data_IF_294659393720
#
_entry.id   IF_294659393720
#
_cell.length_a   1.000
_cell.length_b   1.000
_cell.length_c   1.000
_cell.angle_alpha   90.00
_cell.angle_beta   90.00
_cell.angle_gamma   90.00
#
_symmetry.space_group_name_H-M   'P 1'
#
loop_
_entity.id
_entity.type
_entity.pdbx_description
1 polymer ?
#
# COMPACT_ATOMS: atom_id res chain seq x y z
N UNK A 1 -13.88 -28.12 2.48
CA UNK A 1 -13.28 -27.08 1.29
C UNK A 1 -13.94 -26.02 1.49
N UNK A 2 -14.07 -24.63 2.17
CA UNK A 2 -14.88 -23.49 1.89
C UNK A 2 -14.11 -22.61 1.66
N UNK A 3 -14.35 -22.15 -0.01
CA UNK A 3 -14.08 -20.68 -0.41
C UNK A 3 -14.49 -19.37 0.78
N UNK A 4 -13.06 -19.21 0.84
CA UNK A 4 -13.54 -17.71 2.04
C UNK A 4 -13.50 -16.94 0.86
N UNK A 5 -14.43 -15.86 1.48
CA UNK A 5 -14.83 -14.56 0.78
C UNK A 5 -14.24 -13.80 1.61
N UNK A 6 -13.09 -13.04 1.90
CA UNK A 6 -12.61 -11.69 2.18
C UNK A 6 -13.05 -10.56 1.40
N UNK A 7 -14.14 -9.53 2.04
CA UNK A 7 -13.97 -8.11 1.25
C UNK A 7 -13.41 -7.14 1.91
N UNK A 8 -12.11 -6.97 0.74
CA UNK A 8 -11.43 -5.69 1.42
C UNK A 8 -12.38 -4.39 0.21
N UNK A 9 -12.57 -3.14 1.28
CA UNK A 9 -12.98 -2.02 1.27
C UNK A 9 -11.63 -0.73 1.67
N UNK A 10 -11.44 -0.39 0.61
CA UNK A 10 -10.18 0.57 0.65
C UNK A 10 -11.04 2.44 0.06
N UNK A 11 -11.01 2.93 0.84
CA UNK A 11 -11.45 4.35 0.33
C UNK A 11 -10.39 5.27 1.00
N UNK A 12 -10.05 6.71 0.02
CA UNK A 12 -9.31 7.21 0.14
C UNK A 12 -9.91 8.98 0.10
N UNK A 13 -9.14 9.47 0.29
CA UNK A 13 -9.15 11.33 0.19
C UNK A 13 -7.80 12.05 0.13
N UNK A 14 -7.52 12.19 -1.47
CA UNK A 14 -6.56 13.38 -1.61
C UNK A 14 -6.41 14.73 -1.32
N UNK A 15 -5.85 15.20 -0.97
CA UNK A 15 -5.99 17.05 -0.59
C UNK A 15 -4.03 17.34 -0.88
N UNK A 16 -4.29 17.97 -1.87
CA UNK A 16 -3.08 18.59 -2.43
C UNK A 16 -3.37 20.07 -2.06
N UNK A 17 -2.53 21.05 -1.02
CA UNK A 17 -1.92 22.29 -0.84
C UNK A 17 -1.31 22.62 -1.53
N UNK A 18 -1.21 23.51 -2.45
CA UNK A 18 -0.51 24.30 -3.13
C UNK A 18 -0.29 24.15 -4.69
N UNK A 19 -0.86 24.52 -5.76
CA UNK A 19 -0.39 24.54 -7.34
C UNK A 19 0.43 23.35 -7.59
N UNK A 20 -0.27 22.49 -7.47
CA UNK A 20 0.08 20.46 -7.77
C UNK A 20 -1.14 20.25 -8.19
N UNK A 21 -0.69 19.75 -9.62
CA UNK A 21 -1.86 18.59 -10.08
C UNK A 21 -1.99 17.47 -9.09
N UNK A 22 -3.17 17.06 -8.87
CA UNK A 22 -3.78 15.64 -8.59
C UNK A 22 -3.17 14.69 -9.51
N UNK A 23 -2.51 14.78 -10.48
CA UNK A 23 -2.54 14.25 -12.01
C UNK A 23 -1.02 12.91 -11.96
N UNK A 24 -0.08 13.49 -10.46
CA UNK A 24 0.87 12.51 -10.29
C UNK A 24 0.29 10.58 -9.81
N UNK A 25 -0.09 11.20 -8.80
CA UNK A 25 -0.75 9.87 -8.55
C UNK A 25 -1.94 9.01 -9.45
N UNK A 26 -1.45 8.32 -10.11
CA UNK A 26 -2.69 7.79 -10.66
C UNK A 26 -3.31 6.25 -10.18
N UNK A 27 -2.29 6.11 -9.80
CA UNK A 27 -2.56 4.26 -9.28
C UNK A 27 -3.32 4.23 -7.79
N UNK A 28 -3.97 3.54 -7.82
CA UNK A 28 -4.68 2.67 -6.58
C UNK A 28 -4.47 1.90 -5.63
N UNK A 29 -3.61 0.85 -6.41
CA UNK A 29 -2.82 -0.18 -5.32
C UNK A 29 -1.48 0.08 -5.25
N UNK A 30 -0.60 0.09 -6.92
CA UNK A 30 0.78 0.15 -7.20
C UNK A 30 1.36 1.33 -6.76
N UNK A 31 2.63 1.21 -6.53
CA UNK A 31 3.23 2.63 -6.75
C UNK A 31 3.62 3.02 -8.03
N UNK A 32 3.47 4.54 -8.08
CA UNK A 32 3.47 5.03 -9.56
C UNK A 32 5.02 5.64 -9.77
N UNK A 33 4.99 5.61 -11.05
CA UNK A 33 6.77 6.18 -11.27
C UNK A 33 5.70 8.10 -11.88
N UNK A 34 5.23 8.70 -11.44
CA UNK A 34 5.03 9.91 -11.59
C UNK A 34 4.97 10.66 -10.34
N UNK A 35 5.86 11.49 -10.02
CA UNK A 35 6.28 12.16 -9.02
C UNK A 35 5.70 13.56 -8.99
N UNK A 36 5.87 13.93 -7.47
CA UNK A 36 5.61 16.21 -7.87
C UNK A 36 6.73 16.45 -8.15
N UNK A 37 6.74 17.54 -8.86
CA UNK A 37 7.40 18.19 -9.53
C UNK A 37 8.32 18.67 -8.70
N UNK A 38 9.79 19.03 -8.72
CA UNK A 38 10.84 19.76 -7.98
C UNK A 38 9.99 20.86 -7.21
N UNK A 39 9.71 20.86 -6.05
CA UNK A 39 9.53 21.85 -4.94
C UNK A 39 8.19 22.14 -4.75
N UNK A 40 7.69 20.91 -5.21
CA UNK A 40 5.61 20.86 -4.50
C UNK A 40 5.38 19.52 -3.72
N UNK A 41 4.87 19.79 -2.98
CA UNK A 41 3.97 18.88 -1.81
C UNK A 41 2.58 18.33 -2.26
N UNK A 42 2.32 17.00 -2.11
CA UNK A 42 1.16 16.76 -2.03
C UNK A 42 0.28 15.81 -0.99
N UNK A 43 -0.31 16.00 -0.21
CA UNK A 43 -0.89 15.42 1.01
C UNK A 43 -1.63 14.18 0.52
N UNK A 44 -2.42 13.18 1.16
CA UNK A 44 -3.04 11.93 0.67
C UNK A 44 -3.20 11.32 2.05
N UNK A 45 -4.67 11.26 2.50
CA UNK A 45 -5.45 10.33 3.08
C UNK A 45 -5.94 9.33 2.74
N UNK A 46 -5.32 7.75 2.99
CA UNK A 46 -5.45 6.69 2.80
C UNK A 46 -6.58 5.83 3.57
N UNK A 47 -7.34 5.24 3.59
CA UNK A 47 -8.22 4.27 4.60
C UNK A 47 -7.93 3.02 3.90
N UNK A 48 -7.87 2.10 5.14
CA UNK A 48 -8.22 0.39 4.58
C UNK A 48 -9.22 0.22 5.50
N UNK A 49 -10.34 -1.03 5.00
CA UNK A 49 -11.02 -1.87 6.19
C UNK A 49 -10.22 -3.39 5.90
N UNK A 50 -10.18 -4.28 6.79
CA UNK A 50 -9.95 -5.55 6.43
C UNK A 50 -10.94 -6.92 7.26
N UNK A 51 -11.56 -7.53 6.83
CA UNK A 51 -12.31 -8.76 7.92
C UNK A 51 -11.04 -10.26 7.34
N UNK A 52 -10.98 -10.27 8.93
CA UNK A 52 -10.29 -11.55 8.91
C UNK A 52 -10.53 -12.71 10.27
N UNK A 53 -10.29 -13.88 10.53
CA UNK A 53 -10.99 -14.84 10.66
C UNK A 53 -9.85 -14.86 11.76
N UNK A 54 -10.36 -15.05 13.03
CA UNK A 54 -9.76 -15.23 14.37
C UNK A 54 -9.75 -16.62 14.85
N UNK A 55 -9.55 -17.93 14.19
CA UNK A 55 -10.25 -19.18 14.49
C UNK A 55 -11.63 -19.59 14.40
N UNK A 56 -12.25 -19.53 15.47
CA UNK A 56 -13.90 -19.02 15.17
C UNK A 56 -14.17 -18.09 15.67
N UNK A 57 -14.11 -17.14 15.66
CA UNK A 57 -13.97 -15.29 16.03
C UNK A 57 -14.00 -14.85 14.55
N UNK A 58 -14.94 -13.86 14.13
CA UNK A 58 -14.33 -12.91 12.78
C UNK A 58 -13.38 -12.24 13.63
N UNK A 59 -12.69 -11.50 12.82
CA UNK A 59 -12.06 -9.97 13.16
C UNK A 59 -11.79 -8.43 11.80
N UNK A 60 -11.85 -7.62 12.36
CA UNK A 60 -11.52 -6.48 11.75
C UNK A 60 -10.71 -5.70 11.80
N UNK A 61 -9.74 -4.56 11.07
CA UNK A 61 -8.85 -3.77 10.97
C UNK A 61 -9.11 -2.93 10.19
N UNK A 62 -8.94 -1.44 10.88
CA UNK A 62 -9.10 -0.50 10.26
C UNK A 62 -7.51 0.37 10.24
N UNK A 63 -6.67 0.70 9.34
CA UNK A 63 -5.76 2.03 9.25
C UNK A 63 -6.28 3.19 8.40
N UNK A 64 -5.79 4.21 9.20
CA UNK A 64 -5.96 5.63 8.36
C UNK A 64 -4.16 5.62 8.25
N UNK A 65 -3.78 6.30 7.21
CA UNK A 65 -2.38 6.34 6.71
C UNK A 65 -2.20 8.49 6.01
N UNK A 66 -1.62 8.80 6.00
CA UNK A 66 -1.24 10.17 5.69
C UNK A 66 -0.28 10.21 5.12
N UNK A 67 0.04 10.36 3.63
CA UNK A 67 1.32 10.57 3.04
C UNK A 67 1.70 11.67 2.56
N UNK A 68 2.73 12.14 2.82
CA UNK A 68 3.45 13.67 2.45
C UNK A 68 4.62 13.50 1.82
N UNK A 69 4.21 13.83 0.15
CA UNK A 69 4.98 13.60 -0.54
C UNK A 69 5.66 14.95 -1.17
N UNK A 70 6.99 14.88 -1.17
CA UNK A 70 8.01 15.80 -1.72
C UNK A 70 8.65 16.06 -2.80
N UNK A 71 8.83 16.82 -3.80
CA UNK A 71 9.92 16.58 -5.04
C UNK A 71 11.22 17.28 -4.49
N UNK A 72 11.47 16.38 -4.44
CA UNK A 72 13.87 17.01 -4.26
C UNK A 72 14.08 17.58 -5.81
N UNK A 73 13.72 16.93 -6.77
CA UNK A 73 13.70 17.27 -8.21
C UNK A 73 12.42 16.83 -8.71
N UNK A 74 12.27 16.98 -10.33
CA UNK A 74 11.71 16.31 -11.07
C UNK A 74 11.12 15.16 -11.52
N UNK A 75 12.14 13.85 -10.78
CA UNK A 75 12.21 12.67 -10.92
C UNK A 75 12.59 12.36 -9.65
N UNK A 76 12.26 12.71 -8.74
CA UNK A 76 12.80 12.35 -7.72
C UNK A 76 11.99 12.87 -6.13
N UNK A 77 11.22 11.98 -5.59
CA UNK A 77 10.82 12.45 -4.07
C UNK A 77 10.48 11.99 -3.03
N UNK A 78 10.72 12.69 -1.71
CA UNK A 78 10.51 11.78 -0.21
C UNK A 78 9.40 11.89 -0.05
N UNK A 79 8.92 11.11 0.91
CA UNK A 79 7.40 10.65 1.75
C UNK A 79 7.85 10.27 2.87
N UNK A 80 6.39 10.85 3.78
CA UNK A 80 6.65 10.39 5.33
C UNK A 80 5.21 9.77 5.23
N UNK A 81 5.11 8.96 5.91
CA UNK A 81 3.75 8.53 5.94
C UNK A 81 3.44 7.82 7.92
N UNK A 82 3.24 8.83 8.25
CA UNK A 82 2.33 7.98 9.69
C UNK A 82 1.00 7.54 10.10
N UNK A 83 1.02 6.41 10.39
CA UNK A 83 -0.70 5.74 10.41
C UNK A 83 -0.92 5.49 12.01
N UNK A 84 -2.47 5.56 11.57
CA UNK A 84 -3.36 5.24 13.26
C UNK A 84 -3.84 3.85 12.85
N UNK A 85 -3.69 2.89 13.10
CA UNK A 85 -4.18 1.48 13.39
C UNK A 85 -5.38 1.11 14.53
N UNK A 86 -6.27 0.19 14.45
CA UNK A 86 -7.05 -0.12 15.25
C UNK A 86 -7.55 -1.68 14.34
N UNK A 87 -7.67 -2.43 15.46
CA UNK A 87 -7.94 -3.81 15.55
C UNK A 87 -8.89 -4.48 16.31
N UNK A 88 -9.57 -5.08 16.17
CA UNK A 88 -11.08 -5.88 17.19
C UNK A 88 -11.05 -7.16 16.82
N UNK A 89 -11.35 -8.01 17.60
CA UNK A 89 -11.76 -9.23 17.80
C UNK A 89 -13.07 -10.19 18.42
N UNK A 90 -14.14 -9.82 17.66
CA UNK A 90 -15.72 -10.33 18.14
C UNK A 90 -15.24 -11.05 18.82
N UNK A 91 -15.89 -10.55 20.42
CA UNK A 91 -15.73 -11.46 21.62
C UNK A 91 -14.23 -11.16 22.24
N UNK A 92 -13.41 -10.58 21.45
CA UNK A 92 -12.20 -10.93 22.24
C UNK A 92 -11.48 -9.64 22.76
N UNK A 93 -10.36 -9.54 22.17
CA UNK A 93 -9.51 -7.85 22.60
C UNK A 93 -9.65 -7.32 21.58
N UNK A 94 -9.80 -5.71 21.42
CA UNK A 94 -9.08 -4.73 20.40
C UNK A 94 -8.46 -3.72 21.04
N UNK A 95 -8.03 -3.06 20.03
CA UNK A 95 -6.61 -2.03 20.31
C UNK A 95 -6.91 -0.89 19.22
N UNK A 96 -6.32 -0.03 19.40
CA UNK A 96 -6.02 1.09 18.79
C UNK A 96 -4.83 2.13 18.66
N UNK A 97 -4.47 2.77 17.98
CA UNK A 97 -3.39 3.84 18.31
C UNK A 97 -2.32 4.18 16.85
N UNK A 98 -1.46 4.66 17.22
CA UNK A 98 -0.24 4.92 16.24
C UNK A 98 0.35 3.56 15.86
N UNK A 99 0.46 3.35 14.49
CA UNK A 99 1.04 2.90 13.44
C UNK A 99 2.41 3.07 13.18
N UNK A 100 3.19 1.93 12.58
CA UNK A 100 4.22 2.45 12.00
C UNK A 100 4.91 3.89 11.30
N UNK A 101 5.30 4.73 11.17
CA UNK A 101 5.72 5.55 10.53
C UNK A 101 6.64 4.78 9.50
N UNK A 102 6.50 5.13 8.07
CA UNK A 102 7.39 4.88 7.01
C UNK A 102 8.23 6.10 6.24
N UNK A 103 9.48 6.06 6.12
CA UNK A 103 9.71 7.37 5.33
C UNK A 103 10.28 6.27 3.98
N UNK A 104 10.30 7.06 2.87
CA UNK A 104 10.00 6.81 1.12
C UNK A 104 10.94 7.76 0.56
N UNK A 105 11.90 7.20 -0.62
CA UNK A 105 12.23 7.87 -1.56
C UNK A 105 11.86 7.02 -2.58
N UNK A 106 11.93 7.61 -3.54
CA UNK A 106 11.00 7.46 -5.11
C UNK A 106 12.26 8.21 -5.93
N UNK A 107 12.68 7.62 -6.85
CA UNK A 107 13.59 7.75 -7.95
C UNK A 107 13.53 7.58 -8.80
N UNK A 108 12.78 7.87 -10.34
CA UNK A 108 12.52 7.68 -11.80
C UNK A 108 13.72 8.13 -12.40
N UNK A 109 14.70 6.84 -12.89
CA UNK A 109 15.70 6.82 -13.39
C UNK A 109 15.79 7.13 -15.18
N UNK A 110 14.57 6.65 -15.31
CA UNK A 110 14.17 6.57 -16.85
C UNK A 110 12.82 6.71 -17.13
N UNK A 111 12.27 7.10 -18.94
CA UNK A 111 11.37 7.95 -18.19
C UNK A 111 10.69 7.52 -20.07
N UNK A 112 9.27 7.50 -20.05
CA UNK A 112 8.77 7.08 -21.29
C UNK A 112 8.70 7.59 -22.57
N UNK A 113 9.23 9.01 -22.08
CA UNK A 113 9.64 9.43 -23.84
C UNK A 113 10.86 8.97 -24.38
N UNK A 114 11.76 8.86 -23.45
CA UNK A 114 13.24 8.11 -24.41
C UNK A 114 13.40 6.55 -24.05
N UNK A 115 13.06 6.20 -23.76
CA UNK A 115 13.28 4.44 -23.53
C UNK A 115 12.00 3.66 -23.84
N UNK A 116 10.93 4.50 -24.11
CA UNK A 116 9.67 3.68 -24.36
C UNK A 116 8.49 3.11 -23.01
N UNK A 117 9.55 3.28 -21.79
CA UNK A 117 8.49 2.59 -20.65
C UNK A 117 9.21 3.55 -19.06
N UNK A 118 8.59 3.94 -18.66
CA UNK A 118 9.43 4.55 -17.21
C UNK A 118 10.26 3.55 -16.46
N UNK A 119 11.03 3.71 -15.98
CA UNK A 119 11.72 3.07 -14.60
C UNK A 119 11.69 3.86 -13.49
N UNK A 120 11.22 3.81 -11.94
CA UNK A 120 11.78 4.16 -11.05
C UNK A 120 12.48 3.45 -10.24
N UNK A 121 13.00 3.40 -9.09
CA UNK A 121 13.69 2.74 -7.74
C UNK A 121 12.41 3.53 -6.54
N UNK A 122 11.67 2.66 -5.69
CA UNK A 122 11.56 3.11 -4.32
C UNK A 122 12.61 2.44 -3.22
N UNK A 123 13.10 3.20 -2.29
CA UNK A 123 13.74 2.83 -0.98
C UNK A 123 12.79 3.35 -0.16
N UNK A 124 12.63 2.30 1.14
CA UNK A 124 11.51 2.37 2.24
C UNK A 124 12.70 2.70 3.42
N UNK A 125 11.58 2.69 4.38
CA UNK A 125 12.26 2.13 5.90
C UNK A 125 11.11 2.05 6.31
N UNK A 126 10.24 1.57 7.29
CA UNK A 126 9.42 1.44 8.45
C UNK A 126 10.27 1.84 9.77
N UNK A 127 9.81 2.30 10.32
CA UNK A 127 10.20 2.87 11.91
C UNK A 127 8.93 2.11 13.19
N UNK A 128 9.68 1.53 13.81
CA UNK A 128 8.82 0.86 14.66
C UNK A 128 8.88 2.05 15.61
N UNK A 129 7.22 2.40 15.30
CA UNK A 129 6.71 3.99 16.25
C UNK A 129 5.21 3.15 16.70
N UNK A 130 4.96 2.15 16.42
CA UNK A 130 3.35 1.87 16.67
C UNK A 130 3.78 0.88 18.24
N UNK A 131 3.12 0.32 18.88
CA UNK A 131 3.07 -0.37 19.94
C UNK A 131 3.03 -1.80 19.50
N UNK A 132 3.82 -2.33 19.36
CA UNK A 132 4.42 -3.99 19.21
C UNK A 132 3.39 -4.76 20.11
N UNK A 133 3.73 -4.67 21.18
CA UNK A 133 3.12 -5.52 22.52
C UNK A 133 1.37 -5.35 22.07
N UNK A 134 0.86 -4.25 21.60
CA UNK A 134 -0.26 -3.94 21.14
C UNK A 134 -0.54 -4.31 20.10
N UNK A 135 -0.36 -5.29 18.63
CA UNK A 135 0.07 -5.43 17.27
C UNK A 135 -0.57 -3.76 16.47
N UNK A 136 0.08 -2.92 17.06
CA UNK A 136 -0.07 -1.48 16.40
C UNK A 136 0.79 -1.29 15.20
N UNK A 137 1.69 -2.12 15.62
CA UNK A 137 3.01 -1.97 14.41
C UNK A 137 4.15 -3.28 14.96
N UNK A 138 5.06 -3.34 14.01
CA UNK A 138 5.97 -4.71 13.91
C UNK A 138 7.18 -4.46 15.10
N UNK A 139 7.61 -3.52 15.90
CA UNK A 139 8.59 -3.98 16.60
C UNK A 139 9.48 -3.43 16.16
N UNK A 140 10.03 -3.37 14.72
CA UNK A 140 11.13 -3.80 13.88
C UNK A 140 11.22 -2.69 12.82
N UNK A 141 12.49 -2.14 13.07
CA UNK A 141 12.78 -1.48 11.67
C UNK A 141 12.85 -2.36 10.18
N UNK A 142 11.92 -1.76 9.39
CA UNK A 142 11.90 -2.69 8.06
C UNK A 142 12.56 -1.73 7.03
N UNK A 143 13.73 -1.97 6.23
CA UNK A 143 14.22 -1.14 5.17
C UNK A 143 13.16 -2.01 3.64
N UNK A 144 13.06 -1.52 2.70
CA UNK A 144 12.17 -1.63 1.73
C UNK A 144 13.08 -1.38 0.62
N UNK A 145 13.02 -2.13 -0.74
CA UNK A 145 13.07 -1.75 -2.11
C UNK A 145 12.76 -2.31 -3.43
N UNK A 146 12.01 -1.60 -4.45
CA UNK A 146 11.56 -1.88 -5.03
C UNK A 146 11.44 -1.41 -6.17
N UNK A 147 11.70 -2.02 -7.18
CA UNK A 147 11.55 -1.36 -9.11
C UNK A 147 9.80 -1.09 -9.61
N UNK A 148 9.59 -0.08 -9.55
CA UNK A 148 8.63 -0.05 -10.30
C UNK A 148 8.63 0.08 -11.88
N UNK A 149 7.67 0.13 -12.21
CA UNK A 149 7.65 0.14 -13.95
C UNK A 149 6.29 0.76 -14.16
N UNK A 150 6.24 1.70 -15.41
CA UNK A 150 5.10 2.28 -15.99
C UNK A 150 5.07 2.02 -17.58
N UNK A 151 3.96 2.22 -18.46
CA UNK A 151 4.21 2.30 -20.08
C UNK A 151 2.70 2.39 -20.25
N UNK A 152 3.00 3.55 -21.45
CA UNK A 152 1.52 4.13 -22.10
C UNK A 152 1.49 2.98 -22.95
N UNK A 153 0.33 2.46 -23.13
CA UNK A 153 -0.51 1.14 -24.34
C UNK A 153 -1.37 1.83 -24.69
N UNK A 154 -1.39 2.56 -25.90
CA UNK A 154 -2.79 2.99 -26.51
C UNK A 154 -3.66 4.11 -25.50
N UNK A 155 -4.62 4.13 -25.16
CA UNK A 155 -5.62 4.15 -24.12
C UNK A 155 -4.61 3.88 -22.50
N UNK A 156 -4.06 2.80 -21.91
CA UNK A 156 -4.06 1.98 -21.46
C UNK A 156 -2.71 2.71 -20.65
N UNK A 157 -2.93 2.77 -19.34
CA UNK A 157 -1.33 2.73 -18.46
C UNK A 157 -1.29 1.64 -17.88
N UNK A 158 -0.20 0.67 -18.05
CA UNK A 158 -0.04 -0.02 -17.72
C UNK A 158 1.06 -0.36 -16.36
N UNK A 159 1.03 -0.37 -15.23
CA UNK A 159 2.25 -0.34 -13.75
C UNK A 159 2.45 -1.69 -12.99
N UNK A 160 3.82 -1.80 -12.85
CA UNK A 160 4.07 -3.01 -12.29
C UNK A 160 5.37 -2.56 -11.31
N UNK A 161 5.08 -3.28 -10.07
CA UNK A 161 6.25 -3.28 -9.34
C UNK A 161 6.50 -4.68 -8.92
N UNK A 162 7.63 -4.57 -8.45
CA UNK A 162 8.47 -5.98 -8.11
C UNK A 162 9.41 -5.70 -6.86
N UNK A 163 9.17 -6.01 -5.26
CA UNK A 163 9.94 -5.96 -4.67
C UNK A 163 9.90 -6.60 -3.03
N UNK A 164 10.29 -6.24 -2.38
CA UNK A 164 10.45 -6.74 -1.01
C UNK A 164 10.89 -5.98 0.29
N UNK A 165 10.82 -6.20 1.33
CA UNK A 165 11.03 -6.08 2.46
C UNK A 165 11.77 -6.80 3.55
N UNK A 166 12.76 -6.82 4.27
CA UNK A 166 13.53 -7.05 4.90
C UNK A 166 13.38 -6.75 6.29
N UNK A 167 12.50 -7.59 7.35
CA UNK A 167 12.22 -7.09 8.83
C UNK A 167 13.63 -7.70 9.80
N UNK A 168 14.39 -6.44 10.50
CA UNK A 168 15.51 -6.45 11.03
C UNK A 168 15.02 -6.67 12.10
N UNK A 169 15.90 -8.09 12.95
CA UNK A 169 15.65 -8.46 14.60
C UNK A 169 14.72 -8.94 14.28
N UNK A 170 13.66 -9.95 13.25
CA UNK A 170 13.35 -11.04 13.36
C UNK A 170 12.74 -11.62 14.94
N UNK A 171 11.61 -11.80 15.30
CA UNK A 171 11.19 -12.13 16.60
C UNK A 171 10.08 -13.33 15.89
N UNK A 172 9.63 -14.12 17.05
CA UNK A 172 7.68 -14.80 16.60
C UNK A 172 8.03 -15.50 15.61
N UNK A 173 8.90 -15.74 14.76
CA UNK A 173 8.63 -16.67 13.86
C UNK A 173 8.23 -15.88 12.62
N UNK A 174 9.11 -14.57 12.73
CA UNK A 174 8.73 -13.86 11.23
C UNK A 174 9.67 -14.60 10.24
N UNK A 175 9.46 -14.02 9.01
CA UNK A 175 10.38 -14.55 7.81
C UNK A 175 11.33 -13.37 8.04
N UNK A 176 12.69 -13.52 7.58
CA UNK A 176 13.86 -12.75 7.08
C UNK A 176 13.38 -11.32 6.26
N UNK A 177 12.14 -11.57 5.45
CA UNK A 177 12.03 -10.87 3.85
C UNK A 177 10.36 -11.23 4.24
N UNK A 178 9.74 -9.90 2.97
CA UNK A 178 8.30 -10.59 2.54
C UNK A 178 8.70 -10.17 1.06
N UNK A 179 8.49 -10.88 0.16
CA UNK A 179 9.03 -9.83 -1.46
C UNK A 179 7.59 -10.02 -2.07
N UNK A 180 7.20 -9.16 -2.61
CA UNK A 180 5.73 -8.68 -3.23
C UNK A 180 6.27 -8.04 -4.91
N UNK A 181 5.04 -8.49 -5.54
CA UNK A 181 4.97 -8.06 -6.86
C UNK A 181 3.61 -7.74 -7.07
N UNK A 182 3.18 -6.22 -7.78
CA UNK A 182 2.08 -5.90 -8.13
C UNK A 182 2.03 -5.34 -9.56
N UNK A 183 0.91 -5.86 -10.14
CA UNK A 183 0.38 -5.46 -11.35
C UNK A 183 -1.05 -4.56 -11.70
N UNK A 184 -1.02 -3.26 -11.86
CA UNK A 184 -2.29 -2.35 -12.07
C UNK A 184 -2.37 -2.11 -13.66
N UNK A 185 -3.84 -2.51 -14.30
CA UNK A 185 -4.07 -1.48 -15.75
C UNK A 185 -4.83 -0.16 -15.40
N UNK A 186 -4.86 0.85 -15.61
CA UNK A 186 -5.03 1.85 -15.37
C UNK A 186 -5.84 2.42 -17.45
N UNK A 187 -7.25 2.40 -17.14
CA UNK A 187 -7.98 3.03 -18.08
C UNK A 187 -9.00 4.06 -17.99
N UNK A 188 -8.80 4.86 -19.00
CA UNK A 188 -9.36 6.60 -18.73
C UNK A 188 -10.92 6.19 -19.36
N UNK A 189 -11.60 6.25 -18.16
CA UNK A 189 -13.31 6.46 -18.26
C UNK A 189 -13.94 7.88 -19.04
N UNK A 190 -12.92 9.31 -19.10
CA UNK A 190 -13.12 10.29 -19.27
C UNK A 190 -11.80 10.81 -18.93
N UNK A 191 -11.87 12.28 -19.24
CA UNK A 191 -10.44 13.29 -18.66
C UNK A 191 -10.50 13.09 -17.12
N UNK A 192 -11.65 12.85 -16.22
CA UNK A 192 -11.59 12.97 -14.99
C UNK A 192 -11.89 12.12 -14.16
N UNK A 193 -12.14 10.66 -14.94
CA UNK A 193 -12.39 9.34 -13.93
C UNK A 193 -11.12 8.62 -14.56
N UNK A 194 -10.85 7.32 -14.32
CA UNK A 194 -9.81 6.37 -14.48
C UNK A 194 -10.58 5.04 -13.45
N UNK A 195 -10.77 3.70 -13.88
CA UNK A 195 -10.78 2.61 -13.58
C UNK A 195 -9.26 1.74 -13.52
N UNK A 196 -9.66 1.03 -12.77
CA UNK A 196 -8.32 0.21 -12.38
C UNK A 196 -8.69 -1.34 -12.10
N UNK A 197 -8.04 -1.87 -12.42
CA UNK A 197 -7.78 -3.21 -11.97
C UNK A 197 -6.55 -3.76 -11.99
N UNK A 198 -5.98 -4.87 -10.51
CA UNK A 198 -4.51 -5.09 -10.04
C UNK A 198 -4.89 -6.90 -9.73
N UNK A 199 -3.85 -7.02 -9.57
CA UNK A 199 -2.87 -8.26 -9.07
C UNK A 199 -2.12 -7.97 -9.00
N UNK A 200 -1.91 -8.25 -7.15
CA UNK A 200 -0.90 -8.28 -6.33
C UNK A 200 -0.49 -9.67 -5.80
N UNK A 201 0.71 -9.87 -5.55
CA UNK A 201 0.99 -11.07 -4.52
C UNK A 201 2.11 -10.98 -3.65
N UNK A 202 2.22 -11.53 -2.69
CA UNK A 202 3.31 -11.33 -1.39
C UNK A 202 3.42 -12.61 -1.18
N UNK A 203 4.67 -13.13 -0.78
CA UNK A 203 5.16 -14.49 0.11
C UNK A 203 4.91 -13.82 1.72
N UNK A 204 4.48 -14.98 2.17
CA UNK A 204 4.13 -14.91 3.90
C UNK A 204 4.66 -14.34 4.43
N UNK A 205 4.62 -13.53 5.54
CA UNK A 205 5.36 -12.64 6.07
C UNK A 205 5.86 -13.52 8.18
N UNK A 206 4.82 -15.02 8.07
CA UNK A 206 5.32 -15.68 9.09
C UNK A 206 5.74 -16.88 8.54
N UNK A 207 6.11 -17.83 9.56
CA UNK A 207 6.77 -19.43 8.73
C UNK A 207 5.35 -19.83 9.10
N UNK A 208 5.53 -21.19 8.23
CA UNK A 208 4.28 -21.83 8.07
C UNK A 208 2.54 -21.44 7.47
N UNK A 209 2.82 -19.83 7.13
CA UNK A 209 1.60 -19.26 6.88
C UNK A 209 1.83 -19.54 5.30
N UNK A 210 0.44 -19.25 4.37
CA UNK A 210 0.63 -19.61 3.03
C UNK A 210 0.42 -18.40 2.23
N UNK A 211 1.43 -17.81 1.10
CA UNK A 211 1.70 -16.73 0.20
C UNK A 211 0.04 -15.94 -0.06
N UNK A 212 0.44 -14.77 -0.18
CA UNK A 212 -1.03 -13.93 -0.50
C UNK A 212 -0.88 -13.48 -1.69
N UNK A 213 -2.62 -13.66 -2.14
CA UNK A 213 -2.70 -13.29 -3.65
C UNK A 213 -4.13 -12.88 -3.68
N UNK A 214 -3.99 -11.19 -4.32
CA UNK A 214 -4.91 -9.89 -4.67
C UNK A 214 -5.70 -10.09 -5.64
N UNK A 215 -6.64 -9.80 -5.95
CA UNK A 215 -7.42 -9.29 -7.01
C UNK A 215 -8.07 -7.80 -6.72
N UNK A 216 -7.79 -6.98 -7.49
CA UNK A 216 -8.30 -5.84 -7.13
C UNK A 216 -9.16 -4.75 -8.47
N UNK A 217 -10.17 -4.16 -7.90
CA UNK A 217 -11.33 -3.38 -9.22
C UNK A 217 -11.21 -1.93 -8.25
N UNK A 218 -10.65 -1.14 -8.71
CA UNK A 218 -10.68 0.30 -8.20
C UNK A 218 -11.22 1.30 -9.31
N UNK A 219 -11.24 2.66 -8.83
CA UNK A 219 -11.10 3.96 -9.63
C UNK A 219 -10.47 5.28 -8.99
N UNK A 220 -10.59 6.31 -10.12
CA UNK A 220 -10.19 7.54 -9.26
C UNK A 220 -10.78 8.25 -10.10
N UNK A 221 -10.93 9.52 -9.43
CA UNK A 221 -11.67 10.35 -9.99
C UNK A 221 -10.83 11.72 -9.78
N UNK A 222 -10.61 12.89 -10.57
CA UNK A 222 -10.15 14.28 -10.69
C UNK A 222 -11.37 15.34 -10.78
N UNK A 223 -12.32 15.89 -9.29
CA UNK A 223 -13.09 16.45 -9.32
C UNK A 223 -12.50 18.03 -9.94
N UNK A 224 -11.05 18.71 -9.70
CA UNK A 224 -10.67 19.58 -10.06
C UNK A 224 -9.28 19.34 -10.10
N UNK A 225 -8.26 20.02 -10.81
CA UNK A 225 -7.03 19.32 -11.10
C UNK A 225 -5.95 18.96 -10.05
N UNK A 226 -6.20 19.94 -8.64
CA UNK A 226 -5.46 19.73 -7.82
C UNK A 226 -6.14 18.76 -6.52
N UNK A 227 -6.89 18.00 -6.98
CA UNK A 227 -7.58 16.91 -5.96
C UNK A 227 -8.18 15.84 -6.63
N UNK A 228 -7.64 14.35 -5.98
CA UNK A 228 -8.24 13.20 -6.35
C UNK A 228 -9.35 12.57 -5.33
N UNK A 229 -10.48 11.80 -5.62
CA UNK A 229 -10.84 10.63 -4.68
C UNK A 229 -10.71 9.15 -5.13
N UNK A 230 -10.27 8.28 -4.59
CA UNK A 230 -9.51 7.15 -5.01
C UNK A 230 -10.19 6.14 -4.10
N UNK A 231 -10.10 4.78 -5.14
CA UNK A 231 -11.11 3.74 -4.01
C UNK A 231 -11.07 2.17 -4.70
N UNK A 232 -10.82 1.25 -3.92
CA UNK A 232 -10.97 0.10 -4.82
C UNK A 232 -11.35 -0.99 -3.79
N UNK A 233 -11.99 -1.98 -4.02
CA UNK A 233 -12.28 -2.96 -3.59
C UNK A 233 -11.41 -4.83 -4.08
N UNK A 234 -10.70 -5.19 -3.36
CA UNK A 234 -9.90 -6.61 -3.47
C UNK A 234 -10.49 -7.76 -2.74
N UNK A 235 -10.03 -8.77 -3.42
CA UNK A 235 -10.36 -10.25 -3.10
C UNK A 235 -9.35 -10.46 -2.99
N UNK A 236 -9.14 -10.89 -1.09
CA UNK A 236 -7.63 -11.40 -1.76
C UNK A 236 -8.21 -13.34 -1.16
N UNK A 237 -7.44 -14.06 -1.94
CA UNK A 237 -6.91 -15.62 -1.93
C UNK A 237 -6.00 -16.22 -0.59
N UNK A 238 -6.06 -15.81 0.57
CA UNK A 238 -5.21 -16.50 1.42
C UNK A 238 -5.28 -17.38 1.71
N UNK A 239 -4.37 -18.50 1.53
CA UNK A 239 -4.74 -19.91 1.81
C UNK A 239 -4.66 -20.00 3.27
N UNK A 240 -5.27 -20.02 4.34
CA UNK A 240 -5.19 -20.48 5.45
C UNK A 240 -4.47 -19.85 6.73
N UNK A 241 -6.04 -19.61 7.94
CA UNK A 241 -5.48 -19.23 9.26
C UNK A 241 -4.38 -18.56 10.21
N UNK A 242 -4.66 -17.20 10.22
CA UNK A 242 -3.77 -16.65 12.00
C UNK A 242 -3.68 -17.44 12.65
N UNK A 243 -2.80 -18.08 13.27
CA UNK A 243 -2.54 -18.15 14.29
C UNK A 243 -2.34 -17.21 15.47
N UNK A 244 -3.64 -17.95 16.35
CA UNK A 244 -3.94 -17.04 17.74
C UNK A 244 -3.16 -17.06 18.95
N UNK A 245 -1.78 -17.82 18.50
CA UNK A 245 -0.51 -18.08 19.49
C UNK A 245 0.42 -16.38 19.77
N UNK A 246 0.41 -15.65 18.70
CA UNK A 246 0.83 -14.20 19.27
C UNK A 246 -0.32 -13.52 20.51
N UNK A 247 -1.52 -14.12 20.81
CA UNK A 247 -2.33 -13.31 21.76
C UNK A 247 -2.21 -13.72 23.35
N UNK A 248 -1.77 -15.51 22.95
CA UNK A 248 -1.70 -15.78 24.46
C UNK A 248 -0.26 -15.81 24.86
N UNK A 249 0.20 -15.46 25.48
CA UNK A 249 1.11 -15.19 27.24
C UNK A 249 0.98 -13.87 27.62
N UNK A 250 0.27 -13.43 28.97
CA UNK A 250 0.36 -12.99 30.29
C UNK A 250 -0.35 -13.92 31.10
#
# INVERSE_FOLDING_TARGET
>A
MKTKFGWMAMAMLGLAAATASAEWERTVNAWDTRLPDQGRVQASIWGSYWEWEAGRADGYSTEGRLYVNYGIANNWALCVTPSVVSWDVDGGDSESGIGDTALLSIYRFMEEADAGFDLAVKGSVSLPTGDDDKGLGSGSVEPGLALLAAKTIGPFVAVANAGGDWILDTDRGEEDYVLYGVLEGLYPLSEQATLSASCSAATARWDGEDDDIDLGIGGRVTPIPEMFLAGAFYYSKRPREYPLTSLSRS
#
